data_IF_442815474046
#
_entry.id   IF_442815474046
#
_cell.length_a   1.000
_cell.length_b   1.000
_cell.length_c   1.000
_cell.angle_alpha   90.00
_cell.angle_beta   90.00
_cell.angle_gamma   90.00
#
_symmetry.space_group_name_H-M   'P 1'
#
loop_
_entity.id
_entity.type
_entity.pdbx_description
1 polymer ?
#
# COMPACT_ATOMS: atom_id res chain seq x y z
N UNK A 1 -20.63 -21.89 -4.58
CA UNK A 1 -20.43 -20.70 -4.73
C UNK A 1 -18.88 -20.06 -4.93
N UNK A 2 -17.77 -20.79 -4.87
CA UNK A 2 -16.45 -20.12 -5.12
C UNK A 2 -16.16 -19.65 -6.53
N UNK A 3 -17.33 -20.10 -7.35
CA UNK A 3 -16.73 -19.49 -9.24
C UNK A 3 -17.17 -18.42 -9.21
N UNK A 4 -18.06 -17.38 -8.91
CA UNK A 4 -18.35 -16.16 -8.29
C UNK A 4 -17.89 -15.09 -7.89
N UNK A 5 -16.84 -15.37 -6.96
CA UNK A 5 -16.27 -14.42 -6.13
C UNK A 5 -15.12 -13.77 -6.66
N UNK A 6 -14.41 -14.39 -7.43
CA UNK A 6 -12.99 -14.01 -8.19
C UNK A 6 -13.81 -13.78 -9.18
N UNK A 7 -14.60 -13.23 -9.59
CA UNK A 7 -15.17 -12.65 -11.48
C UNK A 7 -15.36 -10.95 -10.72
N UNK A 8 -16.50 -11.40 -9.56
CA UNK A 8 -17.21 -10.28 -8.71
C UNK A 8 -15.65 -9.60 -7.84
N UNK A 9 -15.06 -9.97 -7.31
CA UNK A 9 -13.55 -9.06 -6.97
C UNK A 9 -13.03 -8.31 -7.85
N UNK A 10 -12.89 -9.21 -9.05
CA UNK A 10 -12.48 -8.71 -10.67
C UNK A 10 -12.75 -7.34 -10.54
N UNK A 11 -14.58 -6.91 -11.35
CA UNK A 11 -15.18 -6.21 -11.35
C UNK A 11 -15.22 -4.82 -10.64
N UNK A 12 -15.43 -5.06 -8.63
CA UNK A 12 -14.94 -4.55 -8.24
C UNK A 12 -13.23 -4.08 -7.93
N UNK A 13 -12.94 -4.46 -8.15
CA UNK A 13 -11.22 -3.89 -8.61
C UNK A 13 -11.39 -2.49 -10.00
N UNK A 14 -12.10 -3.19 -10.86
CA UNK A 14 -12.26 -2.38 -12.17
C UNK A 14 -13.08 -1.08 -11.94
N UNK A 15 -14.07 -1.37 -10.84
CA UNK A 15 -14.89 0.22 -10.55
C UNK A 15 -14.40 0.33 -9.74
N UNK A 16 -13.69 0.32 -9.07
CA UNK A 16 -13.07 0.87 -7.77
C UNK A 16 -11.18 1.96 -8.54
N UNK A 17 -10.86 0.62 -9.40
CA UNK A 17 -9.46 1.79 -9.57
C UNK A 17 -10.05 2.74 -10.70
N UNK A 18 -11.03 1.85 -11.18
CA UNK A 18 -11.44 3.58 -12.50
C UNK A 18 -11.86 4.43 -12.15
N UNK A 19 -12.43 4.58 -10.76
CA UNK A 19 -13.29 5.31 -9.96
C UNK A 19 -11.72 6.43 -9.51
N UNK A 20 -10.62 5.63 -8.42
CA UNK A 20 -10.03 6.16 -7.98
C UNK A 20 -8.62 6.98 -8.97
N UNK A 21 -8.67 6.45 -10.30
CA UNK A 21 -7.66 6.64 -10.97
C UNK A 21 -8.46 8.11 -11.29
N UNK A 22 -9.88 8.25 -12.35
CA UNK A 22 -10.48 9.46 -12.72
C UNK A 22 -10.71 10.38 -11.69
N UNK A 23 -10.93 10.36 -10.62
CA UNK A 23 -10.47 11.24 -9.05
C UNK A 23 -9.10 11.97 -8.73
N UNK A 24 -8.16 11.04 -9.70
CA UNK A 24 -6.81 11.47 -9.12
C UNK A 24 -6.29 12.23 -10.72
N UNK A 25 -6.96 11.75 -11.74
CA UNK A 25 -6.03 12.16 -13.36
C UNK A 25 -7.33 12.90 -14.29
N UNK A 26 -8.34 12.70 -13.89
CA UNK A 26 -9.59 13.54 -14.40
C UNK A 26 -10.07 14.68 -14.18
N UNK A 27 -9.34 15.45 -13.05
CA UNK A 27 -9.79 16.68 -12.68
C UNK A 27 -10.80 17.15 -12.70
N UNK A 28 -12.27 15.62 -12.35
CA UNK A 28 -13.48 16.23 -12.29
C UNK A 28 -13.46 16.56 -10.89
N UNK A 29 -12.89 16.77 -9.69
CA UNK A 29 -13.59 16.45 -8.31
C UNK A 29 -12.26 17.99 -7.73
N UNK A 30 -12.59 18.58 -7.12
CA UNK A 30 -11.43 19.36 -5.65
C UNK A 30 -10.75 18.29 -4.80
N UNK A 31 -11.38 17.14 -4.70
CA UNK A 31 -10.89 16.16 -3.74
C UNK A 31 -9.60 15.67 -4.09
N UNK A 32 -8.24 16.48 -5.34
CA UNK A 32 -7.00 15.81 -5.16
C UNK A 32 -6.46 16.43 -4.30
N UNK A 33 -6.23 17.26 -3.36
CA UNK A 33 -5.59 18.04 -2.19
C UNK A 33 -5.55 16.81 -0.77
N UNK A 34 -7.16 16.02 -0.69
CA UNK A 34 -7.95 15.17 0.14
C UNK A 34 -6.88 13.88 -0.10
N UNK A 35 -6.86 12.97 -1.43
CA UNK A 35 -6.59 12.39 -1.88
C UNK A 35 -4.86 12.47 -1.71
N UNK A 36 -4.15 13.31 -1.92
CA UNK A 36 -2.74 13.32 -1.76
C UNK A 36 -2.18 13.39 -0.11
N UNK A 37 -2.97 14.19 0.24
CA UNK A 37 -2.92 14.17 2.04
C UNK A 37 -3.12 13.14 2.92
N UNK A 38 -4.33 12.19 2.47
CA UNK A 38 -4.71 10.91 3.28
C UNK A 38 -4.90 9.60 2.41
N UNK A 39 -4.76 9.92 1.07
CA UNK A 39 -4.46 8.49 0.57
C UNK A 39 -2.95 7.57 0.93
N UNK A 40 -1.95 8.04 1.04
CA UNK A 40 -0.75 7.26 1.75
C UNK A 40 -0.86 6.77 2.96
N UNK A 41 -1.54 7.35 4.15
CA UNK A 41 -2.02 6.45 5.27
C UNK A 41 -3.24 5.75 5.02
N UNK A 42 -4.17 5.93 4.26
CA UNK A 42 -5.35 4.92 4.06
C UNK A 42 -4.62 3.85 3.10
N UNK A 43 -3.42 3.73 2.35
CA UNK A 43 -2.63 2.36 2.40
C UNK A 43 -1.71 1.89 3.39
N UNK A 44 -1.32 2.72 4.05
CA UNK A 44 -0.70 2.38 5.70
C UNK A 44 -1.23 1.90 6.04
N UNK A 45 -2.26 1.96 6.46
CA UNK A 45 -3.51 1.53 7.13
C UNK A 45 -4.04 0.08 6.72
N UNK A 46 -3.79 -0.04 5.27
CA UNK A 46 -4.28 -1.36 4.65
C UNK A 46 -3.33 -2.09 4.80
N UNK A 47 -1.92 -1.94 4.85
CA UNK A 47 -0.47 -2.52 4.64
C UNK A 47 -0.77 -2.94 6.10
N UNK A 48 -0.92 -2.25 7.34
CA UNK A 48 -0.83 -3.03 8.60
C UNK A 48 -1.83 -4.17 8.33
N UNK A 49 -2.90 -4.45 7.79
CA UNK A 49 -4.13 -5.09 8.08
C UNK A 49 -3.59 -6.20 7.26
N UNK A 50 -2.66 -6.04 6.30
CA UNK A 50 -2.45 -7.24 5.29
C UNK A 50 -1.06 -8.23 5.90
N UNK A 51 -0.19 -7.28 6.73
CA UNK A 51 0.75 -7.57 7.87
C UNK A 51 0.16 -8.53 9.13
N UNK A 52 -0.92 -8.05 9.90
CA UNK A 52 -1.79 -8.61 11.00
C UNK A 52 -2.51 -9.92 10.40
N UNK A 53 -3.17 -10.00 8.98
CA UNK A 53 -3.58 -11.43 8.53
C UNK A 53 -2.48 -12.43 8.10
N UNK A 54 -1.17 -11.79 7.48
CA UNK A 54 -0.43 -12.50 7.47
C UNK A 54 0.36 -13.22 8.65
N UNK A 55 0.31 -12.48 9.94
CA UNK A 55 0.78 -13.11 11.02
C UNK A 55 -0.36 -13.70 11.70
N UNK A 56 -1.60 -13.71 11.39
CA UNK A 56 -2.52 -14.80 12.08
C UNK A 56 -2.81 -16.38 11.15
N UNK A 57 -2.05 -16.18 9.57
CA UNK A 57 -1.75 -17.49 8.93
C UNK A 57 -0.42 -18.21 9.30
N UNK A 58 0.75 -17.14 9.50
CA UNK A 58 2.20 -18.02 9.71
C UNK A 58 3.03 -16.78 9.95
N UNK A 59 3.28 -16.60 11.08
CA UNK A 59 4.90 -16.10 11.76
C UNK A 59 5.78 -15.67 10.81
N UNK A 60 5.82 -16.45 9.93
CA UNK A 60 7.66 -16.29 8.92
C UNK A 60 6.86 -15.33 7.61
N UNK A 61 5.45 -15.34 7.53
CA UNK A 61 5.23 -14.56 6.48
C UNK A 61 4.88 -13.73 6.59
N UNK A 62 4.21 -12.96 7.82
CA UNK A 62 4.13 -11.59 8.93
C UNK A 62 5.71 -10.82 8.95
N UNK A 63 6.73 -12.04 9.48
CA UNK A 63 7.67 -11.38 9.52
C UNK A 63 7.81 -10.83 8.20
N UNK A 64 8.18 -11.48 6.89
CA UNK A 64 8.42 -11.10 5.54
C UNK A 64 8.01 -10.19 5.21
N UNK A 65 6.51 -9.98 5.53
CA UNK A 65 5.79 -8.51 4.94
C UNK A 65 5.93 -7.39 5.15
N UNK A 66 6.70 -7.31 6.48
CA UNK A 66 7.32 -6.13 7.51
C UNK A 66 8.78 -5.91 6.61
N UNK A 67 9.74 -7.17 6.56
CA UNK A 67 11.05 -7.02 6.32
C UNK A 67 11.05 -6.69 4.66
N UNK A 68 10.35 -7.49 4.00
CA UNK A 68 10.72 -7.59 2.90
C UNK A 68 9.96 -6.16 1.81
N UNK A 69 10.36 -5.52 1.26
CA UNK A 69 9.35 -4.65 0.29
C UNK A 69 8.71 -5.05 -0.53
N UNK A 70 6.85 -5.07 -0.99
CA UNK A 70 6.41 -5.73 -1.43
C UNK A 70 5.80 -6.97 -1.33
N UNK A 71 6.38 -7.61 -0.86
CA UNK A 71 6.07 -9.62 0.26
C UNK A 71 4.42 -8.76 0.85
N UNK A 72 4.28 -7.89 1.09
CA UNK A 72 2.87 -7.89 1.84
C UNK A 72 1.50 -8.02 0.45
N UNK A 73 2.09 -7.43 -0.71
CA UNK A 73 1.28 -7.47 -2.43
C UNK A 73 1.22 -8.87 -2.08
N UNK A 74 2.26 -9.25 -2.66
CA UNK A 74 2.47 -10.71 -3.13
C UNK A 74 1.56 -11.65 -2.21
N UNK A 75 1.75 -11.79 -1.19
CA UNK A 75 1.08 -12.36 -0.12
C UNK A 75 -0.65 -11.95 0.13
N UNK A 76 -1.02 -10.79 -0.52
CA UNK A 76 -2.55 -10.64 -0.36
C UNK A 76 -3.17 -10.92 -1.79
N UNK A 77 -2.09 -11.25 -2.98
CA UNK A 77 -2.68 -11.63 -4.37
C UNK A 77 -2.66 -12.83 -4.49
N UNK A 78 -1.41 -13.64 -3.85
CA UNK A 78 -1.49 -15.21 -4.13
C UNK A 78 -1.49 -15.96 -2.56
N UNK A 79 -2.03 -15.63 -1.78
CA UNK A 79 -1.91 -16.56 -0.43
C UNK A 79 -3.20 -16.37 0.09
N UNK A 80 -3.71 -14.87 0.41
CA UNK A 80 -4.58 -14.37 1.47
C UNK A 80 -5.87 -15.32 1.40
N UNK A 81 -6.31 -15.65 0.10
CA UNK A 81 -7.50 -15.91 -0.07
C UNK A 81 -8.60 -15.05 0.26
N UNK A 82 -8.25 -13.49 -0.03
CA UNK A 82 -9.26 -12.79 -0.05
C UNK A 82 -9.62 -11.76 -0.94
N UNK A 83 -10.35 -12.12 -2.20
CA UNK A 83 -10.28 -11.51 -3.09
C UNK A 83 -10.46 -10.17 -2.92
N UNK A 84 -11.70 -9.86 -2.50
CA UNK A 84 -12.10 -8.62 -2.14
C UNK A 84 -11.13 -7.43 -1.43
N UNK A 85 -10.47 -8.05 -0.56
CA UNK A 85 -9.54 -7.15 0.12
C UNK A 85 -8.34 -6.97 -1.30
N UNK A 86 -7.73 -7.85 -1.89
CA UNK A 86 -7.07 -7.77 -2.91
C UNK A 86 -7.46 -6.56 -3.88
N UNK A 87 -9.01 -6.48 -4.30
CA UNK A 87 -9.48 -5.50 -4.91
C UNK A 87 -9.17 -4.39 -4.71
N UNK A 88 -10.03 -4.13 -3.33
CA UNK A 88 -9.81 -2.99 -2.52
C UNK A 88 -8.50 -2.33 -2.51
N UNK A 89 -7.58 -2.72 -2.26
CA UNK A 89 -6.13 -2.44 -1.66
C UNK A 89 -5.34 -2.13 -3.35
N UNK A 90 -5.49 -2.65 -4.16
CA UNK A 90 -4.90 -2.66 -5.56
C UNK A 90 -5.75 -1.66 -5.97
N UNK A 91 -7.20 -1.14 -6.25
CA UNK A 91 -8.39 -0.15 -6.22
C UNK A 91 -7.90 1.14 -5.77
N UNK A 92 -7.40 1.15 -4.37
CA UNK A 92 -6.94 2.37 -3.62
C UNK A 92 -5.79 2.60 -4.48
N UNK A 93 -4.69 1.73 -4.80
CA UNK A 93 -3.66 2.13 -5.39
C UNK A 93 -3.68 2.53 -6.64
N UNK A 94 -4.82 2.43 -7.32
CA UNK A 94 -4.37 2.79 -8.45
C UNK A 94 -4.48 4.23 -8.66
N UNK A 95 -5.36 5.30 -7.49
CA UNK A 95 -5.33 6.30 -7.28
C UNK A 95 -4.47 7.09 -6.89
N UNK A 96 -3.56 6.54 -5.68
CA UNK A 96 -3.05 7.07 -4.60
C UNK A 96 -1.66 6.32 -3.92
N UNK A 97 -1.38 5.29 -5.29
CA UNK A 97 0.15 4.34 -5.47
C UNK A 97 1.70 5.40 -5.69
N UNK A 98 0.87 6.32 -6.42
CA UNK A 98 2.04 7.51 -6.72
C UNK A 98 2.53 8.50 -5.22
N UNK A 99 1.52 8.59 -5.07
CA UNK A 99 1.78 10.00 -3.38
C UNK A 99 2.12 9.04 -2.57
N UNK A 100 2.02 7.95 -2.57
CA UNK A 100 2.55 6.62 -1.26
C UNK A 100 3.95 6.87 -1.71
N UNK A 101 3.94 6.41 -2.81
CA UNK A 101 5.28 6.12 -3.33
C UNK A 101 6.44 7.49 -3.18
N UNK A 102 6.35 8.10 -3.20
CA UNK A 102 6.54 9.82 -2.91
C UNK A 102 6.94 10.09 -1.54
N UNK A 103 5.58 9.73 -0.55
CA UNK A 103 6.38 9.92 1.09
C UNK A 103 6.68 9.01 1.57
N UNK A 104 7.05 7.67 0.88
CA UNK A 104 7.87 6.87 1.70
C UNK A 104 8.72 6.72 1.20
N UNK A 105 9.60 7.17 -0.15
CA UNK A 105 10.49 7.58 -0.88
C UNK A 105 11.33 8.78 0.25
N UNK A 106 10.47 10.13 0.50
CA UNK A 106 11.03 10.99 0.93
C UNK A 106 11.28 10.85 2.97
N UNK A 107 10.23 10.14 3.30
CA UNK A 107 10.59 9.49 4.43
C UNK A 107 12.17 9.11 4.69
N UNK A 108 12.24 7.90 4.08
CA UNK A 108 13.65 6.46 3.52
C UNK A 108 14.86 7.71 3.34
N UNK A 109 14.71 8.42 2.76
CA UNK A 109 15.45 9.36 2.04
C UNK A 109 16.15 10.33 3.51
N UNK A 110 15.39 11.12 4.00
CA UNK A 110 15.41 11.79 5.69
C UNK A 110 16.01 10.81 6.74
N UNK A 111 15.44 9.73 6.46
CA UNK A 111 15.54 8.73 8.00
C UNK A 111 17.49 8.11 6.92
N UNK A 112 17.76 7.88 6.07
CA UNK A 112 19.45 8.04 5.33
C UNK A 112 19.75 8.86 5.97
N UNK A 113 19.38 9.94 5.66
CA UNK A 113 20.51 11.23 5.72
C UNK A 113 20.43 11.95 6.90
N UNK A 114 20.07 11.41 8.28
CA UNK A 114 19.88 11.33 9.55
C UNK A 114 21.11 10.56 9.99
N UNK A 115 20.91 9.42 10.08
CA UNK A 115 21.75 7.86 10.29
C UNK A 115 23.13 8.40 10.17
N UNK A 116 23.28 8.64 8.54
CA UNK A 116 24.68 9.41 7.83
C UNK A 116 25.12 10.10 8.56
N UNK A 117 24.60 11.47 8.90
CA UNK A 117 25.00 12.62 9.61
C UNK A 117 25.52 12.44 10.67
N UNK A 118 24.84 11.11 11.64
CA UNK A 118 25.06 10.16 13.02
C UNK A 118 26.01 9.82 13.48
N UNK A 119 26.15 8.97 12.07
CA UNK A 119 27.72 8.08 11.86
C UNK A 119 28.92 9.07 11.42
N UNK A 120 28.90 9.73 10.31
CA UNK A 120 29.79 10.95 10.46
C UNK A 120 30.32 11.87 11.57
N UNK A 121 28.99 12.51 11.99
CA UNK A 121 29.75 12.83 13.39
C UNK A 121 30.11 12.38 14.49
N UNK A 122 29.92 11.40 14.65
CA UNK A 122 30.47 10.44 15.98
C UNK A 122 32.21 9.82 15.48
N UNK A 123 32.33 10.35 14.21
CA UNK A 123 33.44 9.75 13.96
C UNK A 123 34.43 11.20 14.42
N UNK A 124 33.84 12.23 14.40
CA UNK A 124 34.96 13.43 14.77
C UNK A 124 35.31 13.80 16.05
N UNK A 125 34.68 13.18 16.81
CA UNK A 125 35.41 13.17 18.55
C UNK A 125 36.34 11.73 18.76
#
# INVERSE_FOLDING_TARGET
>A
MAGYVKPLAWLFFFLLAGFMAALRYGGLFSVQPLLTAYGPWAILACHAVVILLAFDEDFFTGVLCILVPGYSLYYLVFRAGRPFFTALVFGLLAGVGEDTYLVVKDLSMNIYETVTDLIAGSRRK
#
